data_IF_768147178803
#
_entry.id   IF_768147178803
#
_cell.length_a   1.000
_cell.length_b   1.000
_cell.length_c   1.000
_cell.angle_alpha   90.00
_cell.angle_beta   90.00
_cell.angle_gamma   90.00
#
_symmetry.space_group_name_H-M   'P 1'
#
loop_
_entity.id
_entity.type
_entity.pdbx_description
1 polymer ?
#
# COMPACT_ATOMS: atom_id res chain seq x y z
N UNK A 1 38.20 -12.12 -20.00
CA UNK A 1 36.86 -11.16 -20.66
C UNK A 1 36.68 -9.92 -19.90
N UNK A 2 36.62 -8.65 -20.28
CA UNK A 2 36.22 -7.70 -19.49
C UNK A 2 34.80 -7.17 -18.91
N UNK A 3 35.43 -6.61 -17.20
CA UNK A 3 34.46 -6.35 -16.24
C UNK A 3 33.45 -5.38 -17.49
N UNK A 4 31.83 -5.86 -17.39
CA UNK A 4 30.85 -5.17 -17.45
C UNK A 4 30.61 -4.27 -16.75
N UNK A 5 30.71 -2.63 -17.05
CA UNK A 5 30.41 -1.51 -16.26
C UNK A 5 28.63 -1.48 -15.73
N UNK A 6 28.98 -1.46 -14.83
CA UNK A 6 27.59 -1.25 -13.83
C UNK A 6 27.54 0.04 -14.50
N UNK A 7 26.27 0.49 -15.33
CA UNK A 7 25.63 2.12 -15.43
C UNK A 7 25.29 2.19 -14.71
N UNK A 8 25.89 2.56 -13.09
CA UNK A 8 25.00 3.63 -12.49
C UNK A 8 24.23 4.47 -13.23
N UNK A 9 22.63 4.44 -13.12
CA UNK A 9 21.55 5.15 -13.52
C UNK A 9 21.82 6.45 -13.24
N UNK A 10 22.02 7.29 -13.99
CA UNK A 10 22.46 8.93 -13.81
C UNK A 10 21.09 9.61 -13.28
N UNK A 11 21.37 10.11 -12.23
CA UNK A 11 20.67 10.54 -11.36
C UNK A 11 19.93 12.13 -12.25
N UNK A 12 18.54 12.45 -12.55
CA UNK A 12 18.22 13.10 -12.88
C UNK A 12 18.14 14.29 -12.35
N UNK A 13 19.05 14.68 -11.73
CA UNK A 13 18.67 16.08 -11.20
C UNK A 13 17.92 17.47 -11.70
N UNK A 14 17.71 17.26 -13.08
CA UNK A 14 16.76 18.38 -13.02
C UNK A 14 15.15 17.97 -12.53
N UNK A 15 14.96 16.96 -13.11
CA UNK A 15 13.54 16.64 -12.23
C UNK A 15 13.54 16.73 -11.05
N UNK A 16 14.79 15.84 -10.15
CA UNK A 16 14.66 15.88 -8.82
C UNK A 16 13.99 17.39 -8.31
N UNK A 17 14.89 18.61 -8.82
CA UNK A 17 14.88 20.16 -8.28
C UNK A 17 13.27 20.49 -9.25
N UNK A 18 13.16 20.27 -9.98
CA UNK A 18 11.56 20.33 -10.56
C UNK A 18 10.33 19.94 -9.55
N UNK A 19 10.11 18.11 -8.46
CA UNK A 19 9.59 18.00 -7.81
C UNK A 19 9.76 18.94 -6.83
N UNK A 20 10.65 19.02 -6.16
CA UNK A 20 11.26 19.88 -5.02
C UNK A 20 10.05 21.59 -5.18
N UNK A 21 10.30 22.52 -6.26
CA UNK A 21 9.82 23.40 -6.90
C UNK A 21 8.21 22.96 -6.67
N UNK A 22 7.75 21.78 -7.39
CA UNK A 22 6.50 21.44 -7.63
C UNK A 22 5.94 21.37 -6.00
N UNK A 23 6.47 20.45 -5.38
CA UNK A 23 5.80 20.05 -4.32
C UNK A 23 5.51 21.93 -2.97
N UNK A 24 7.27 22.73 -3.77
CA UNK A 24 6.96 23.83 -2.84
C UNK A 24 5.67 24.51 -3.07
N UNK A 25 5.38 24.70 -4.83
CA UNK A 25 4.04 25.51 -5.15
C UNK A 25 2.57 24.51 -5.06
N UNK A 26 2.78 23.40 -4.82
CA UNK A 26 1.68 22.88 -4.30
C UNK A 26 1.20 23.44 -2.86
N UNK A 27 2.21 23.25 -1.94
CA UNK A 27 1.65 23.56 -0.51
C UNK A 27 1.50 24.75 0.01
N UNK A 28 2.26 25.58 -1.08
CA UNK A 28 2.19 27.06 -0.89
C UNK A 28 0.68 27.38 -1.06
N UNK A 29 0.20 27.64 -2.70
CA UNK A 29 -0.87 27.33 -3.40
C UNK A 29 -2.22 27.05 -2.19
N UNK A 30 -1.77 25.44 -1.78
CA UNK A 30 -3.21 25.38 -0.86
C UNK A 30 -3.30 25.55 0.49
N UNK A 31 -2.14 26.52 1.31
CA UNK A 31 -2.07 27.08 2.03
C UNK A 31 -2.76 26.89 3.14
N UNK A 32 -2.72 25.27 3.39
CA UNK A 32 -3.29 24.92 4.58
C UNK A 32 -4.94 24.72 4.76
N UNK A 33 -5.29 25.27 3.45
CA UNK A 33 -6.87 25.20 3.17
C UNK A 33 -7.63 23.65 3.07
N UNK A 34 -6.75 22.54 2.64
CA UNK A 34 -7.41 21.60 1.88
C UNK A 34 -7.26 21.06 3.49
N UNK A 35 -6.66 20.72 4.50
CA UNK A 35 -6.50 19.78 5.71
C UNK A 35 -6.53 20.49 6.77
N UNK A 36 -6.80 21.80 7.05
CA UNK A 36 -6.58 23.08 7.95
C UNK A 36 -5.54 23.05 8.79
N UNK A 37 -4.47 22.49 7.88
CA UNK A 37 -2.88 22.32 8.84
C UNK A 37 -1.93 22.22 7.54
N UNK A 38 -1.08 22.66 7.13
CA UNK A 38 0.06 23.46 6.11
C UNK A 38 0.95 21.95 5.88
N UNK A 39 1.17 21.89 4.61
CA UNK A 39 1.51 20.40 3.62
C UNK A 39 3.07 20.85 3.68
N UNK A 40 3.77 22.08 3.94
CA UNK A 40 4.98 22.43 3.49
C UNK A 40 5.79 21.97 4.51
N UNK A 41 7.03 21.51 4.11
CA UNK A 41 8.14 21.12 4.51
C UNK A 41 9.16 20.10 4.27
N UNK A 42 10.07 19.66 5.31
CA UNK A 42 11.27 18.94 4.89
C UNK A 42 10.94 17.85 3.91
N UNK A 43 11.38 17.89 2.57
CA UNK A 43 11.69 16.30 1.46
C UNK A 43 12.84 16.32 1.30
N UNK A 44 13.56 15.05 1.09
CA UNK A 44 14.77 13.61 0.29
C UNK A 44 14.04 13.12 0.03
N UNK A 45 14.61 13.90 -1.51
CA UNK A 45 14.41 12.87 -2.86
C UNK A 45 16.20 11.64 -2.63
N UNK A 46 16.30 10.48 -3.02
CA UNK A 46 16.99 9.75 -2.13
C UNK A 46 16.98 8.64 -3.52
N UNK A 47 18.46 9.04 -4.40
CA UNK A 47 18.64 7.47 -4.69
C UNK A 47 18.91 6.44 -4.11
N UNK A 48 18.22 5.31 -4.53
CA UNK A 48 18.22 4.16 -3.26
C UNK A 48 20.06 3.40 -3.81
N UNK A 49 20.79 3.64 -4.69
CA UNK A 49 21.66 2.76 -5.27
C UNK A 49 23.50 3.84 -4.52
N UNK A 50 23.68 4.97 -4.45
CA UNK A 50 24.55 6.11 -4.13
C UNK A 50 24.09 6.58 -2.41
N UNK A 51 22.70 6.30 -2.18
CA UNK A 51 22.21 6.96 -1.38
C UNK A 51 22.59 8.60 -0.95
N UNK A 52 22.37 9.29 -2.38
CA UNK A 52 22.53 10.73 -2.67
C UNK A 52 21.39 11.30 -2.71
N UNK A 53 21.29 12.30 -1.76
CA UNK A 53 20.20 13.03 -0.91
C UNK A 53 20.08 14.43 -2.29
N UNK A 54 18.77 14.75 -2.84
CA UNK A 54 18.67 16.09 -3.34
C UNK A 54 17.35 16.01 -2.18
N UNK A 55 17.55 17.42 -1.42
CA UNK A 55 16.67 18.23 -0.08
C UNK A 55 15.97 19.52 -0.28
N UNK A 56 15.07 19.48 -0.02
CA UNK A 56 14.53 21.20 -0.20
C UNK A 56 14.93 22.09 1.05
N UNK A 57 15.79 21.43 2.19
CA UNK A 57 16.13 22.16 3.69
C UNK A 57 16.99 21.39 4.22
N UNK A 58 18.02 22.09 5.07
CA UNK A 58 19.58 21.49 5.36
C UNK A 58 18.75 20.52 6.96
N UNK A 59 19.83 19.33 7.32
CA UNK A 59 19.94 18.70 8.25
C UNK A 59 20.69 18.93 9.29
N UNK A 60 20.54 18.79 10.59
CA UNK A 60 21.37 19.56 11.80
C UNK A 60 22.63 18.89 11.70
N UNK A 61 23.85 19.30 11.97
CA UNK A 61 25.25 18.55 11.86
C UNK A 61 25.54 17.88 10.89
N UNK A 62 24.71 18.28 9.43
CA UNK A 62 25.27 16.67 8.76
C UNK A 62 25.96 18.41 7.09
N UNK A 63 26.93 17.72 6.58
CA UNK A 63 27.85 18.81 5.36
C UNK A 63 26.58 18.52 4.10
N UNK A 64 26.45 19.84 3.58
CA UNK A 64 25.55 19.68 2.60
C UNK A 64 26.84 20.47 1.58
N UNK A 65 25.78 20.32 0.15
CA UNK A 65 26.84 21.24 -0.83
C UNK A 65 25.26 21.72 -1.61
N UNK A 66 25.44 23.46 -2.10
CA UNK A 66 24.32 23.73 -2.97
C UNK A 66 24.16 22.95 -4.12
N UNK A 67 22.80 23.25 -4.65
CA UNK A 67 22.80 22.69 -6.08
C UNK A 67 21.16 23.27 -6.87
N UNK A 68 21.70 24.79 -7.09
CA UNK A 68 20.58 25.47 -6.87
C UNK A 68 19.70 25.72 -6.17
N UNK A 69 18.48 26.38 -5.74
CA UNK A 69 17.53 25.99 -4.30
C UNK A 69 17.53 24.76 -3.18
N UNK A 70 18.13 23.59 -3.67
CA UNK A 70 18.32 22.79 -3.43
C UNK A 70 19.52 22.06 -2.51
N UNK A 71 19.67 21.18 -1.58
CA UNK A 71 20.96 20.53 -1.29
C UNK A 71 21.25 19.39 -1.24
N UNK A 72 22.21 18.75 -1.66
CA UNK A 72 22.98 17.87 -1.85
C UNK A 72 23.53 17.24 -0.34
N UNK A 73 23.09 16.07 0.20
CA UNK A 73 23.68 15.42 0.91
C UNK A 73 23.72 13.60 0.81
N UNK A 74 24.18 13.16 2.08
CA UNK A 74 24.01 11.80 1.93
C UNK A 74 23.16 11.25 3.25
N UNK A 75 22.53 10.18 2.59
CA UNK A 75 21.19 9.72 3.62
C UNK A 75 22.35 8.65 4.35
N UNK A 76 21.75 8.89 6.40
CA UNK A 76 22.87 7.81 7.36
C UNK A 76 22.74 6.59 6.61
N UNK A 77 23.43 5.81 6.65
CA UNK A 77 23.79 3.99 6.67
C UNK A 77 22.37 3.26 7.00
N UNK A 78 22.33 3.50 8.00
CA UNK A 78 21.18 3.08 9.01
C UNK A 78 19.88 3.21 8.78
N UNK A 79 19.41 4.22 7.46
CA UNK A 79 18.29 4.80 7.47
C UNK A 79 17.94 3.80 5.80
N UNK A 80 16.66 2.87 6.00
CA UNK A 80 16.28 2.67 4.73
C UNK A 80 15.99 3.12 3.75
N UNK A 81 15.86 3.32 2.57
CA UNK A 81 15.47 4.19 1.17
C UNK A 81 14.17 3.47 0.82
N UNK A 82 12.98 4.23 1.53
CA UNK A 82 11.69 3.78 1.05
C UNK A 82 10.75 5.04 0.66
N UNK A 83 9.52 5.06 0.24
CA UNK A 83 9.17 5.99 0.10
C UNK A 83 8.00 5.81 1.50
N UNK A 84 8.02 7.28 2.34
CA UNK A 84 7.75 7.86 3.69
C UNK A 84 8.27 8.69 4.18
N UNK A 85 7.52 8.76 6.06
CA UNK A 85 7.75 9.84 6.65
C UNK A 85 9.41 8.71 7.36
N UNK A 86 10.42 10.07 7.75
CA UNK A 86 11.44 9.25 8.53
C UNK A 86 11.81 10.82 9.56
N UNK A 87 12.14 10.43 10.62
CA UNK A 87 12.99 11.17 11.72
C UNK A 87 14.36 10.97 11.29
N UNK A 88 14.64 12.46 11.04
CA UNK A 88 15.95 12.95 10.41
C UNK A 88 16.86 14.13 11.44
N UNK A 89 17.29 14.81 11.78
CA UNK A 89 18.19 15.88 12.42
C UNK A 89 17.53 16.57 13.40
N UNK A 90 16.13 15.84 14.03
CA UNK A 90 15.22 15.86 15.15
C UNK A 90 13.94 17.02 14.65
N UNK A 91 13.80 16.15 13.42
CA UNK A 91 12.48 16.65 12.33
C UNK A 91 11.91 15.55 11.61
N UNK A 92 10.58 15.36 11.68
CA UNK A 92 9.96 14.12 10.10
C UNK A 92 10.40 14.75 9.04
N UNK A 93 11.13 14.14 8.25
CA UNK A 93 11.23 14.33 6.71
C UNK A 93 10.30 13.91 6.02
N UNK A 94 9.62 13.69 4.84
CA UNK A 94 9.38 13.52 3.84
C UNK A 94 10.54 12.07 2.96
N UNK A 95 10.25 11.28 2.48
CA UNK A 95 11.35 10.73 1.82
C UNK A 95 10.70 10.07 1.01
N UNK A 96 11.56 10.54 -0.64
CA UNK A 96 11.05 9.83 -2.02
C UNK A 96 11.86 9.38 -2.54
N UNK A 97 11.78 7.73 -2.83
CA UNK A 97 12.79 7.35 -3.86
C UNK A 97 12.80 7.51 -5.41
N UNK A 98 14.20 7.72 -5.67
CA UNK A 98 14.90 8.30 -6.93
C UNK A 98 14.34 6.64 -8.03
N UNK A 99 13.95 6.61 -9.31
CA UNK A 99 13.84 7.81 -10.26
C UNK A 99 11.99 8.58 -10.22
N UNK A 100 11.99 9.46 -10.07
CA UNK A 100 10.38 10.12 -10.08
C UNK A 100 9.74 10.01 -11.06
N UNK A 101 8.36 9.87 -11.44
CA UNK A 101 7.70 9.61 -12.72
C UNK A 101 8.19 11.33 -13.60
N UNK A 102 8.14 10.96 -15.15
CA UNK A 102 8.50 11.95 -16.06
C UNK A 102 7.12 12.83 -16.26
N UNK A 103 5.76 12.03 -16.17
CA UNK A 103 4.57 13.30 -16.26
C UNK A 103 4.79 13.57 -15.06
N UNK A 104 4.12 15.36 -15.53
CA UNK A 104 4.12 16.55 -14.09
C UNK A 104 3.18 15.96 -12.90
N UNK A 105 1.77 15.56 -13.42
CA UNK A 105 0.78 15.10 -12.71
C UNK A 105 1.35 13.86 -11.42
N UNK A 106 1.65 12.52 -11.86
CA UNK A 106 2.34 11.77 -11.23
C UNK A 106 3.44 11.84 -10.25
N UNK A 107 4.29 13.05 -10.99
CA UNK A 107 5.66 13.02 -9.62
C UNK A 107 4.53 13.96 -8.66
N UNK A 108 3.81 14.88 -9.10
CA UNK A 108 3.30 16.05 -7.72
C UNK A 108 2.58 14.79 -7.28
N UNK A 109 2.10 14.00 -7.48
CA UNK A 109 0.89 13.51 -6.83
C UNK A 109 1.97 12.31 -5.81
N UNK A 110 2.74 11.34 -6.36
CA UNK A 110 3.33 10.71 -5.72
C UNK A 110 4.29 11.75 -4.27
N UNK A 111 4.46 12.92 -4.56
CA UNK A 111 5.64 14.09 -3.69
C UNK A 111 4.16 14.04 -3.01
N UNK A 112 3.32 14.89 -2.95
CA UNK A 112 2.50 15.30 -2.00
C UNK A 112 1.68 14.10 -1.75
N UNK A 113 1.52 12.93 -1.79
CA UNK A 113 0.96 11.46 -1.22
C UNK A 113 2.11 11.34 -0.11
N UNK A 114 3.40 11.61 -0.55
CA UNK A 114 4.51 11.32 0.92
C UNK A 114 4.58 12.32 1.72
N UNK A 115 4.18 13.73 1.34
CA UNK A 115 4.04 14.95 2.40
C UNK A 115 3.08 14.32 2.97
N UNK A 116 1.78 13.98 2.78
CA UNK A 116 0.55 13.83 3.70
C UNK A 116 0.91 12.78 4.57
N UNK A 117 1.84 11.51 4.48
CA UNK A 117 2.31 10.76 5.76
C UNK A 117 2.39 11.40 6.54
N UNK A 118 3.89 12.28 6.19
CA UNK A 118 4.44 13.03 7.15
C UNK A 118 3.31 13.75 8.03
N UNK A 119 2.76 14.26 7.74
CA UNK A 119 1.63 15.30 8.29
C UNK A 119 0.84 14.48 9.16
N UNK A 120 0.24 13.07 8.45
CA UNK A 120 -0.74 12.13 8.80
C UNK A 120 -1.64 12.26 9.99
N UNK A 121 -0.11 12.04 10.94
CA UNK A 121 -0.07 11.73 12.91
C UNK A 121 -0.14 13.13 13.16
N UNK A 122 -0.46 14.08 12.68
CA UNK A 122 -0.67 15.31 13.03
C UNK A 122 -2.33 15.81 13.28
N UNK A 123 -2.96 15.28 11.98
CA UNK A 123 -4.10 15.42 11.42
C UNK A 123 -4.69 14.50 12.49
N UNK A 124 -4.68 13.29 13.26
CA UNK A 124 -4.71 12.57 13.71
C UNK A 124 -5.75 11.49 12.81
N UNK A 125 -5.09 11.32 11.74
CA UNK A 125 -5.64 10.58 10.94
C UNK A 125 -4.77 9.36 10.45
N UNK A 126 -3.67 9.02 10.98
CA UNK A 126 -2.44 7.69 11.28
C UNK A 126 -3.76 6.67 11.30
N UNK A 127 -3.63 5.58 10.57
CA UNK A 127 -3.76 4.21 10.83
C UNK A 127 -3.36 3.16 10.39
N UNK A 128 -3.28 1.79 11.23
CA UNK A 128 -2.19 0.56 10.79
C UNK A 128 -2.07 0.44 9.21
N UNK A 129 -1.12 0.41 8.85
CA UNK A 129 -0.60 -0.92 7.64
C UNK A 129 -1.48 -1.92 7.61
N UNK A 130 -3.07 -2.19 7.21
CA UNK A 130 -3.66 -3.13 7.19
C UNK A 130 -4.57 -3.88 6.08
N UNK A 131 -3.80 -5.68 5.85
CA UNK A 131 -3.89 -6.21 4.86
C UNK A 131 -5.48 -6.79 4.32
N UNK A 132 -5.88 -6.62 3.47
CA UNK A 132 -7.14 -6.65 2.75
C UNK A 132 -7.48 -8.11 1.98
N UNK A 133 -7.16 -8.81 2.77
CA UNK A 133 -7.14 -10.70 2.00
C UNK A 133 -8.05 -10.39 1.48
N UNK A 134 -9.21 -10.47 1.53
CA UNK A 134 -10.43 -10.88 0.90
C UNK A 134 -11.02 -9.80 -0.08
N UNK A 135 -9.95 -8.94 -0.93
CA UNK A 135 -10.26 -8.29 -1.71
C UNK A 135 -8.75 -8.72 -2.83
N UNK A 136 -8.42 -9.99 -2.62
CA UNK A 136 -7.69 -10.95 -3.22
C UNK A 136 -8.39 -12.21 -3.73
N UNK A 137 -9.46 -12.51 -3.11
CA UNK A 137 -10.31 -13.47 -3.52
C UNK A 137 -11.25 -13.06 -4.67
N UNK A 138 -12.07 -13.98 -5.20
CA UNK A 138 -12.93 -13.83 -6.57
C UNK A 138 -14.06 -12.91 -5.95
N UNK A 139 -14.96 -13.42 -4.84
CA UNK A 139 -16.10 -12.30 -5.11
C UNK A 139 -15.78 -10.94 -4.26
N UNK A 140 -14.79 -10.63 -3.76
CA UNK A 140 -14.20 -9.61 -3.26
C UNK A 140 -14.03 -8.45 -4.60
N UNK A 141 -12.44 -9.26 -4.93
CA UNK A 141 -12.48 -8.65 -6.80
C UNK A 141 -13.16 -8.30 -7.72
N UNK A 142 -14.48 -9.29 -7.48
CA UNK A 142 -15.33 -8.69 -8.95
C UNK A 142 -16.03 -7.06 -8.52
N UNK A 143 -16.65 -7.81 -7.36
CA UNK A 143 -17.09 -6.21 -6.52
C UNK A 143 -16.65 -4.97 -6.79
N UNK A 144 -15.36 -4.80 -6.13
CA UNK A 144 -14.33 -3.90 -6.38
C UNK A 144 -14.29 -3.23 -7.49
N UNK A 145 -13.79 -4.16 -8.79
CA UNK A 145 -14.02 -3.94 -9.96
C UNK A 145 -14.91 -3.02 -10.48
N UNK A 146 -16.17 -3.17 -10.51
CA UNK A 146 -17.58 -2.47 -10.53
C UNK A 146 -17.48 -1.49 -9.82
N UNK A 147 -16.86 -1.52 -8.86
CA UNK A 147 -16.90 -0.05 -7.76
C UNK A 147 -15.85 0.77 -8.49
N UNK A 148 -14.65 0.08 -8.85
CA UNK A 148 -14.08 1.17 -9.68
C UNK A 148 -13.97 1.78 -10.57
N UNK A 149 -15.17 0.86 -11.68
CA UNK A 149 -15.89 1.07 -12.66
C UNK A 149 -17.27 1.96 -12.29
N UNK A 150 -17.60 2.14 -11.15
CA UNK A 150 -18.62 3.29 -11.13
C UNK A 150 -17.81 4.79 -10.89
N UNK A 151 -16.78 4.40 -9.95
CA UNK A 151 -16.29 5.64 -9.20
C UNK A 151 -15.61 6.45 -10.42
N UNK A 152 -14.92 5.58 -11.61
CA UNK A 152 -14.40 6.13 -12.75
C UNK A 152 -15.46 7.10 -13.57
N UNK A 153 -16.86 5.98 -14.12
CA UNK A 153 -18.30 7.01 -14.88
C UNK A 153 -18.49 7.91 -13.58
N UNK A 154 -18.55 8.01 -12.41
CA UNK A 154 -18.71 8.86 -11.44
C UNK A 154 -18.50 10.21 -11.22
N UNK A 155 -16.76 10.25 -11.46
CA UNK A 155 -15.72 11.49 -11.74
C UNK A 155 -15.75 11.91 -13.43
N UNK A 156 -16.36 11.14 -14.33
CA UNK A 156 -16.24 11.66 -15.47
C UNK A 156 -17.66 12.29 -15.88
N UNK A 157 -18.86 12.38 -14.87
CA UNK A 157 -19.86 12.14 -15.06
C UNK A 157 -20.20 14.25 -14.61
N UNK A 158 -18.78 14.31 -13.80
CA UNK A 158 -18.14 15.92 -12.96
C UNK A 158 -18.67 17.03 -14.26
N UNK A 159 -19.12 18.18 -14.04
CA UNK A 159 -19.76 18.51 -12.82
C UNK A 159 -20.91 18.21 -12.95
N UNK A 160 -21.93 17.78 -13.65
CA UNK A 160 -22.96 17.22 -14.01
C UNK A 160 -23.48 16.19 -12.36
N UNK A 161 -23.78 16.77 -11.55
CA UNK A 161 -24.12 16.09 -10.31
C UNK A 161 -25.17 14.78 -9.97
N UNK A 162 -26.02 14.89 -11.11
CA UNK A 162 -27.27 14.58 -12.05
C UNK A 162 -26.80 12.99 -11.73
N UNK A 163 -26.07 12.78 -13.24
CA UNK A 163 -25.23 11.37 -14.05
C UNK A 163 -24.05 10.69 -12.72
N UNK A 164 -23.10 11.81 -12.21
CA UNK A 164 -22.24 11.38 -11.12
C UNK A 164 -23.04 10.71 -9.74
N UNK A 165 -23.96 11.30 -9.29
CA UNK A 165 -24.88 10.81 -8.17
C UNK A 165 -25.26 9.32 -8.49
N UNK A 166 -25.70 9.13 -9.88
CA UNK A 166 -25.86 7.49 -9.70
C UNK A 166 -24.87 6.74 -10.28
N UNK A 167 -23.98 7.19 -10.51
CA UNK A 167 -22.51 5.89 -10.75
C UNK A 167 -21.83 6.40 -9.32
N UNK A 168 -22.40 7.47 -8.27
CA UNK A 168 -21.82 6.97 -6.69
C UNK A 168 -22.66 6.02 -6.17
N UNK A 169 -23.92 6.18 -5.95
CA UNK A 169 -24.99 5.21 -5.65
C UNK A 169 -24.80 3.46 -6.36
N UNK A 170 -24.25 3.71 -7.35
CA UNK A 170 -23.87 2.65 -7.49
C UNK A 170 -22.64 1.73 -7.55
N UNK A 171 -21.47 2.70 -7.21
CA UNK A 171 -19.96 2.12 -6.11
C UNK A 171 -20.43 1.87 -4.92
N UNK A 172 -21.32 2.73 -4.27
CA UNK A 172 -21.85 2.28 -2.67
C UNK A 172 -22.45 1.09 -2.75
N UNK A 173 -23.61 0.67 -3.59
CA UNK A 173 -24.17 -0.15 -3.67
C UNK A 173 -23.36 -1.58 -4.03
N UNK A 174 -22.04 -1.92 -4.59
CA UNK A 174 -21.49 -2.96 -5.30
C UNK A 174 -20.33 -3.09 -3.73
N UNK A 175 -19.85 -1.70 -3.30
CA UNK A 175 -19.06 -1.74 -1.79
C UNK A 175 -20.18 -2.68 -0.75
N UNK A 176 -21.38 -1.59 -0.68
CA UNK A 176 -22.18 -2.57 0.21
C UNK A 176 -22.29 -4.28 0.08
N UNK A 177 -22.69 -4.78 -1.31
CA UNK A 177 -22.58 -6.09 -1.23
C UNK A 177 -21.30 -6.87 -1.32
N UNK A 178 -20.32 -6.37 -1.48
CA UNK A 178 -18.89 -6.76 -1.11
C UNK A 178 -18.73 -6.90 0.13
N UNK A 179 -19.04 -5.89 0.80
CA UNK A 179 -18.60 -5.92 2.29
C UNK A 179 -19.94 -6.99 2.74
N UNK A 180 -20.41 -7.09 2.63
CA UNK A 180 -21.95 -8.02 3.04
C UNK A 180 -20.94 -9.58 2.91
N UNK A 181 -20.35 -9.55 2.52
CA UNK A 181 -19.90 -11.13 2.09
C UNK A 181 -18.57 -11.53 3.09
N UNK A 182 -17.66 -10.37 3.31
CA UNK A 182 -16.77 -10.65 4.94
C UNK A 182 -17.35 -9.83 5.76
N UNK A 183 -18.02 -10.24 6.79
CA UNK A 183 -17.71 -9.56 8.34
C UNK A 183 -16.39 -8.83 8.64
N UNK A 184 -16.80 -7.23 8.87
CA UNK A 184 -15.31 -6.98 9.33
C UNK A 184 -14.89 -5.93 8.43
N UNK A 185 -14.78 -6.52 7.06
CA UNK A 185 -14.47 -5.98 6.24
C UNK A 185 -14.90 -4.38 5.95
N UNK A 186 -15.87 -3.89 6.58
CA UNK A 186 -16.25 -2.43 6.66
C UNK A 186 -14.96 -1.70 7.51
N UNK A 187 -14.67 -1.82 8.84
CA UNK A 187 -13.99 -1.59 9.33
C UNK A 187 -12.22 -1.69 8.76
N UNK A 188 -12.06 -2.76 8.12
CA UNK A 188 -10.86 -3.05 7.81
C UNK A 188 -9.57 -2.26 6.42
N UNK A 189 -11.23 -2.29 6.03
CA UNK A 189 -10.91 -1.76 4.30
C UNK A 189 -10.74 -0.05 4.89
N UNK A 190 -11.90 0.23 5.13
CA UNK A 190 -11.21 1.95 6.16
C UNK A 190 -10.43 2.32 6.15
N UNK A 191 -9.90 0.93 7.02
CA UNK A 191 -7.82 1.79 7.28
C UNK A 191 -7.09 2.06 6.35
N UNK A 192 -7.56 1.13 5.35
CA UNK A 192 -6.38 1.35 4.32
C UNK A 192 -6.69 2.70 3.75
N UNK A 193 -8.47 2.46 3.45
CA UNK A 193 -8.42 4.05 2.84
C UNK A 193 -8.25 5.26 3.10
N UNK A 194 -7.91 5.18 4.81
CA UNK A 194 -7.70 6.32 5.94
C UNK A 194 -5.68 6.50 5.58
N UNK A 195 -5.17 5.48 5.68
CA UNK A 195 -3.94 4.90 5.36
C UNK A 195 -3.41 5.68 4.36
N UNK A 196 -3.92 5.03 3.16
CA UNK A 196 -3.05 5.11 1.93
C UNK A 196 -4.29 6.19 0.79
N UNK A 197 -5.47 5.83 0.94
CA UNK A 197 -6.42 6.86 0.03
C UNK A 197 -6.61 7.80 0.57
N UNK A 198 -6.46 8.50 1.79
CA UNK A 198 -6.06 10.00 1.97
C UNK A 198 -4.92 9.94 1.42
N UNK A 199 -4.18 9.49 1.55
CA UNK A 199 -2.86 9.95 1.37
C UNK A 199 -2.81 9.81 -0.54
N UNK A 200 -3.26 9.85 -1.24
CA UNK A 200 -3.38 9.54 -2.82
C UNK A 200 -3.97 10.26 -3.03
N UNK A 201 -5.66 10.79 -2.42
CA UNK A 201 -6.32 11.92 -2.53
C UNK A 201 -5.40 13.07 -2.53
N UNK A 202 -5.01 13.19 -1.81
CA UNK A 202 -4.23 14.56 -1.09
C UNK A 202 -3.28 14.76 -2.14
N UNK A 203 -2.34 13.81 -2.41
CA UNK A 203 -1.41 13.92 -3.42
C UNK A 203 -2.33 14.34 -5.24
N UNK A 204 -3.25 13.69 -5.56
CA UNK A 204 -4.15 13.77 -6.47
C UNK A 204 -4.81 15.55 -6.50
N UNK A 205 -5.67 15.46 -5.70
CA UNK A 205 -5.93 17.03 -5.74
C UNK A 205 -5.43 18.12 -5.75
N UNK A 206 -3.77 18.11 -5.11
CA UNK A 206 -2.92 19.10 -5.31
C UNK A 206 -2.31 18.97 -6.52
N UNK A 207 -2.49 17.43 -7.45
CA UNK A 207 -1.68 17.77 -8.76
C UNK A 207 -2.98 18.12 -9.48
N UNK A 208 -4.12 18.31 -9.23
CA UNK A 208 -4.87 18.85 -9.91
C UNK A 208 -5.01 20.25 -10.47
N UNK A 209 -4.57 20.83 -8.88
CA UNK A 209 -4.56 22.59 -9.09
C UNK A 209 -3.43 23.06 -9.43
N UNK A 210 -2.13 22.61 -9.18
CA UNK A 210 -1.09 22.72 -9.45
C UNK A 210 -1.03 23.00 -11.16
N UNK A 211 -1.22 21.71 -12.08
CA UNK A 211 -1.65 21.00 -12.75
C UNK A 211 -2.52 21.76 -14.47
N UNK A 212 -3.85 21.92 -13.51
CA UNK A 212 -4.78 22.09 -14.07
C UNK A 212 -5.65 21.25 -14.59
N UNK A 213 -5.29 20.16 -14.92
CA UNK A 213 -6.16 18.26 -14.99
C UNK A 213 -7.42 18.43 -13.96
N UNK A 214 -8.30 18.01 -14.88
CA UNK A 214 -9.97 17.60 -14.18
C UNK A 214 -10.00 16.55 -13.59
N UNK A 215 -10.93 16.09 -12.74
CA UNK A 215 -11.65 14.91 -12.65
C UNK A 215 -11.14 13.95 -14.12
N UNK A 216 -11.88 13.71 -14.99
CA UNK A 216 -11.03 12.75 -15.78
C UNK A 216 -10.15 12.21 -15.54
N UNK A 217 -8.74 12.90 -15.29
CA UNK A 217 -7.51 12.58 -14.89
C UNK A 217 -7.20 11.37 -13.95
N UNK A 218 -8.28 11.60 -12.78
CA UNK A 218 -8.23 10.56 -11.45
C UNK A 218 -9.10 9.85 -11.73
N UNK A 219 -10.12 9.64 -13.03
CA UNK A 219 -11.36 8.94 -13.39
C UNK A 219 -10.46 7.93 -14.19
N UNK A 220 -9.11 8.30 -14.89
CA UNK A 220 -8.81 7.51 -15.86
C UNK A 220 -7.86 6.67 -14.99
N UNK A 221 -6.84 7.28 -13.91
CA UNK A 221 -6.14 6.63 -12.95
C UNK A 221 -6.89 5.36 -12.05
N UNK A 222 -8.44 6.06 -11.64
CA UNK A 222 -9.32 4.77 -10.92
C UNK A 222 -9.45 3.44 -12.03
N UNK A 223 -9.35 3.41 -13.24
CA UNK A 223 -9.62 2.88 -14.40
C UNK A 223 -8.47 1.85 -14.42
N UNK A 224 -7.29 2.04 -14.46
CA UNK A 224 -5.87 1.81 -14.29
C UNK A 224 -5.83 0.48 -13.19
N UNK A 225 -6.35 1.34 -11.88
CA UNK A 225 -6.11 0.35 -11.19
C UNK A 225 -6.77 -0.96 -10.89
N UNK A 226 -7.95 -1.32 -11.84
CA UNK A 226 -8.60 -2.35 -12.09
C UNK A 226 -7.90 -3.27 -12.31
N UNK A 227 -6.88 -3.31 -13.06
CA UNK A 227 -6.11 -3.82 -13.30
C UNK A 227 -4.85 -4.52 -12.23
N UNK A 228 -4.80 -4.18 -10.84
CA UNK A 228 -3.64 -4.40 -10.74
C UNK A 228 -3.81 -5.93 -9.96
N UNK A 229 -2.43 -6.22 -10.25
CA UNK A 229 -2.71 -7.97 -9.68
C UNK A 229 -3.47 -8.16 -8.92
N UNK A 230 -3.08 -7.72 -7.52
CA UNK A 230 -3.40 -8.08 -6.33
C UNK A 230 -3.99 -6.93 -4.97
N UNK A 231 -5.18 -6.52 -4.36
CA UNK A 231 -5.54 -5.47 -4.06
C UNK A 231 -5.24 -5.10 -2.38
N UNK A 232 -4.56 -6.66 -1.95
CA UNK A 232 -4.55 -6.63 -0.80
C UNK A 232 -4.33 -5.52 0.19
N UNK A 233 -3.02 -4.70 -0.43
CA UNK A 233 -2.83 -3.40 -0.03
C UNK A 233 -2.80 -2.51 -0.77
N UNK A 234 -3.59 -2.47 -2.19
CA UNK A 234 -3.26 -1.30 -3.30
C UNK A 234 -4.74 -0.85 -3.58
N UNK A 235 -5.71 -1.96 -3.13
CA UNK A 235 -6.76 -0.83 -3.21
C UNK A 235 -7.50 0.39 -2.87
N UNK A 236 -7.29 0.75 -1.87
CA UNK A 236 -7.37 2.41 -1.56
C UNK A 236 -6.64 3.13 -2.32
N UNK A 237 -5.86 2.76 -2.64
CA UNK A 237 -5.20 4.09 -4.20
C UNK A 237 -5.95 4.19 -4.96
N UNK A 238 -6.75 3.17 -5.29
CA UNK A 238 -8.09 3.71 -6.56
C UNK A 238 -8.84 4.38 -6.00
N UNK A 239 -9.61 3.79 -4.85
CA UNK A 239 -10.72 4.06 -3.75
C UNK A 239 -10.65 5.40 -3.27
N UNK A 240 -9.62 5.74 -3.08
CA UNK A 240 -9.77 6.69 -1.79
C UNK A 240 -9.50 8.38 -2.67
N UNK A 241 -8.61 8.23 -3.58
CA UNK A 241 -8.99 9.99 -4.76
C UNK A 241 -10.60 9.47 -5.07
N UNK A 242 -10.76 8.76 -5.52
CA UNK A 242 -12.02 8.72 -5.88
C UNK A 242 -13.49 9.13 -5.45
N UNK A 243 -13.50 8.45 -4.07
CA UNK A 243 -14.41 9.22 -3.23
C UNK A 243 -13.88 10.23 -2.58
N UNK A 244 -12.82 10.63 -2.49
CA UNK A 244 -12.50 11.73 -1.85
C UNK A 244 -12.65 13.17 -2.93
N UNK A 245 -12.57 13.05 -4.11
CA UNK A 245 -12.86 14.00 -5.09
C UNK A 245 -14.26 14.25 -5.37
N UNK A 246 -15.00 12.87 -4.73
CA UNK A 246 -16.67 12.92 -5.08
C UNK A 246 -17.04 13.96 -4.00
N UNK A 247 -16.89 13.42 -2.88
CA UNK A 247 -17.04 13.72 -1.23
C UNK A 247 -16.82 15.35 -1.71
N UNK A 248 -15.51 16.05 -2.33
CA UNK A 248 -15.60 17.52 -2.70
C UNK A 248 -16.63 18.12 -3.40
N UNK A 249 -17.22 17.27 -3.97
CA UNK A 249 -18.93 18.19 -4.71
C UNK A 249 -20.14 17.58 -4.03
N UNK A 250 -19.74 16.92 -3.37
CA UNK A 250 -21.14 16.14 -2.63
C UNK A 250 -21.32 16.86 -0.98
N UNK A 251 -20.21 16.86 -0.39
CA UNK A 251 -20.09 17.35 0.85
C UNK A 251 -19.10 18.32 1.05
N UNK A 252 -18.46 19.58 0.95
CA UNK A 252 -17.37 19.84 1.15
C UNK A 252 -16.53 20.27 1.98
N UNK A 253 -17.26 19.68 3.10
CA UNK A 253 -17.26 19.89 5.04
C UNK A 253 -16.48 18.92 5.00
N UNK A 254 -16.51 17.43 4.39
CA UNK A 254 -16.28 16.33 4.62
C UNK A 254 -15.22 15.60 5.65
N UNK A 255 -13.90 16.53 5.01
CA UNK A 255 -12.58 16.37 6.07
C UNK A 255 -12.83 16.89 7.50
N UNK A 256 -13.92 17.40 8.13
CA UNK A 256 -14.34 17.86 9.16
C UNK A 256 -14.68 16.46 10.14
N UNK A 257 -15.43 15.87 9.08
CA UNK A 257 -15.88 15.08 9.41
C UNK A 257 -15.64 13.40 9.28
N UNK A 258 -14.18 13.46 8.58
CA UNK A 258 -13.19 12.39 8.68
C UNK A 258 -12.42 11.95 9.82
N UNK A 259 -12.34 13.02 10.70
CA UNK A 259 -11.73 13.20 11.86
C UNK A 259 -12.55 12.77 12.79
N UNK A 260 -13.99 12.46 12.69
CA UNK A 260 -14.66 11.39 13.92
C UNK A 260 -15.11 9.76 13.21
N UNK A 261 -15.76 10.31 12.37
CA UNK A 261 -15.64 8.58 11.17
C UNK A 261 -14.56 8.61 10.04
N UNK A 262 -14.37 7.82 10.64
CA UNK A 262 -12.59 7.21 9.90
C UNK A 262 -13.23 6.49 8.72
N UNK A 263 -14.65 6.01 7.97
CA UNK A 263 -15.20 5.92 6.64
C UNK A 263 -15.48 7.19 5.96
N UNK A 264 -14.55 7.07 4.48
CA UNK A 264 -14.57 7.93 3.51
C UNK A 264 -15.96 7.41 2.40
N UNK A 265 -16.21 6.04 2.50
CA UNK A 265 -17.46 5.83 1.82
C UNK A 265 -18.53 5.70 2.85
N UNK A 266 -18.52 5.82 3.93
CA UNK A 266 -19.65 5.97 5.15
C UNK A 266 -20.05 7.42 4.83
N UNK A 267 -19.17 8.28 4.93
CA UNK A 267 -19.48 9.83 4.35
C UNK A 267 -20.01 9.97 3.38
N UNK A 268 -19.64 9.57 2.34
CA UNK A 268 -20.08 9.73 0.97
C UNK A 268 -21.21 8.77 1.18
N UNK A 269 -21.90 7.93 1.17
CA UNK A 269 -23.06 7.42 1.77
C UNK A 269 -24.39 8.54 2.44
N UNK A 270 -23.63 9.37 3.29
CA UNK A 270 -24.44 10.37 4.04
C UNK A 270 -24.73 11.47 3.31
N UNK A 271 -23.58 11.93 2.63
CA UNK A 271 -23.42 13.24 1.86
C UNK A 271 -24.95 13.00 0.62
N UNK A 272 -24.63 11.98 -0.27
CA UNK A 272 -25.58 11.28 -0.85
C UNK A 272 -27.21 10.48 -0.73
N UNK A 273 -27.09 10.42 0.74
CA UNK A 273 -28.42 10.24 1.31
C UNK A 273 -28.87 8.62 0.96
N UNK A 274 -27.54 7.74 0.65
CA UNK A 274 -27.81 6.45 -0.11
C UNK A 274 -28.70 5.76 0.79
N UNK A 275 -29.60 5.10 0.33
CA UNK A 275 -30.29 4.05 0.61
C UNK A 275 -30.09 2.58 0.87
N UNK A 276 -29.38 1.60 1.78
CA UNK A 276 -29.56 0.10 1.26
C UNK A 276 -29.97 -0.35 0.85
N UNK A 277 -30.58 -1.23 -0.27
CA UNK A 277 -31.78 -2.36 -0.39
C UNK A 277 -31.66 -3.43 0.56
N UNK A 278 -33.28 -3.77 0.74
CA UNK A 278 -33.10 -4.84 1.46
C UNK A 278 -33.24 -6.07 0.69
N UNK A 279 -33.24 -6.29 -0.06
CA UNK A 279 -32.56 -7.29 -1.47
C UNK A 279 -31.04 -6.60 -2.06
N UNK A 280 -30.30 -6.67 -1.24
CA UNK A 280 -29.39 -5.92 -1.58
C UNK A 280 -28.30 -7.04 -2.92
N UNK A 281 -28.04 -8.09 -2.84
CA UNK A 281 -27.66 -9.22 -4.05
C UNK A 281 -28.18 -8.96 -5.19
N UNK A 282 -29.09 -9.22 -5.12
CA UNK A 282 -30.09 -9.01 -6.42
C UNK A 282 -30.06 -7.47 -6.71
N UNK A 283 -30.30 -6.69 -6.09
CA UNK A 283 -30.73 -5.06 -6.69
C UNK A 283 -28.92 -4.96 -7.15
N UNK A 284 -27.96 -5.23 -6.79
CA UNK A 284 -26.63 -4.98 -6.90
C UNK A 284 -25.94 -5.78 -8.29
N UNK A 285 -26.45 -7.25 -8.48
CA UNK A 285 -26.51 -8.02 -9.73
C UNK A 285 -27.00 -7.12 -10.61
N UNK A 286 -27.96 -6.64 -10.73
CA UNK A 286 -28.53 -6.31 -11.84
C UNK A 286 -28.34 -4.56 -12.32
N UNK A 287 -27.43 -3.82 -11.18
CA UNK A 287 -26.89 -2.70 -11.51
C UNK A 287 -25.65 -3.44 -12.16
N UNK A 288 -25.09 -3.81 -11.88
CA UNK A 288 -23.62 -4.45 -12.42
C UNK A 288 -23.64 -4.58 -14.03
N UNK A 289 -24.69 -4.64 -14.19
CA UNK A 289 -24.59 -5.29 -15.88
C UNK A 289 -24.21 -3.83 -16.54
N UNK A 290 -24.76 -2.54 -15.87
CA UNK A 290 -24.56 -1.53 -16.71
C UNK A 290 -22.78 -1.19 -16.68
N UNK A 291 -22.17 -2.05 -15.74
CA UNK A 291 -20.75 -1.90 -15.70
C UNK A 291 -20.17 -2.93 -16.16
N UNK A 292 -20.35 -3.76 -17.04
CA UNK A 292 -19.85 -5.00 -17.50
C UNK A 292 -19.71 -6.56 -16.79
N UNK A 293 -20.22 -6.69 -15.80
CA UNK A 293 -20.92 -7.88 -15.21
C UNK A 293 -20.16 -9.09 -15.52
N UNK A 294 -20.53 -9.19 -16.50
CA UNK A 294 -20.24 -10.62 -17.47
C UNK A 294 -18.69 -10.87 -17.92
N UNK A 295 -18.05 -9.39 -18.25
CA UNK A 295 -16.49 -9.62 -18.65
C UNK A 295 -15.82 -9.67 -16.95
N UNK A 296 -16.38 -9.00 -16.36
CA UNK A 296 -15.52 -8.47 -14.76
C UNK A 296 -15.58 -10.68 -14.31
N UNK A 297 -16.55 -10.59 -14.01
CA UNK A 297 -17.01 -12.22 -13.72
C UNK A 297 -16.06 -13.28 -14.37
N UNK A 298 -15.48 -13.17 -15.72
CA UNK A 298 -15.44 -13.80 -16.08
C UNK A 298 -14.09 -13.96 -16.17
N UNK A 299 -13.37 -12.53 -16.27
CA UNK A 299 -11.90 -12.46 -16.51
C UNK A 299 -11.53 -13.09 -14.87
N UNK A 300 -11.91 -12.50 -13.51
CA UNK A 300 -11.52 -13.18 -12.42
C UNK A 300 -11.89 -14.30 -12.28
N UNK A 301 -13.17 -14.96 -12.74
CA UNK A 301 -12.89 -16.82 -12.62
C UNK A 301 -11.81 -17.20 -13.90
N UNK A 302 -11.13 -16.98 -14.61
CA UNK A 302 -10.26 -17.05 -15.25
C UNK A 302 -8.94 -16.95 -14.41
N UNK A 303 -8.48 -15.47 -14.18
CA UNK A 303 -7.37 -15.30 -13.01
C UNK A 303 -7.20 -16.09 -11.71
N UNK A 304 -8.78 -16.83 -11.50
CA UNK A 304 -8.85 -17.75 -10.17
C UNK A 304 -8.13 -18.95 -10.46
N UNK A 305 -8.96 -19.76 -11.54
CA UNK A 305 -8.46 -20.43 -12.11
C UNK A 305 -6.77 -20.69 -12.20
N UNK A 306 -6.37 -20.02 -13.17
CA UNK A 306 -5.22 -19.86 -13.28
C UNK A 306 -4.49 -20.12 -12.03
N UNK A 307 -4.55 -19.36 -10.83
CA UNK A 307 -3.94 -18.89 -9.31
C UNK A 307 -4.03 -20.62 -8.81
N UNK A 308 -5.15 -21.43 -8.86
CA UNK A 308 -5.04 -22.77 -8.28
C UNK A 308 -3.74 -23.54 -8.53
N UNK A 309 -3.17 -23.95 -8.91
CA UNK A 309 -1.77 -24.95 -9.09
C UNK A 309 -1.01 -23.79 -7.95
N UNK A 310 -0.63 -22.39 -7.61
CA UNK A 310 -0.06 -21.86 -7.33
C UNK A 310 -0.38 -22.07 -5.80
N UNK A 311 -1.54 -21.65 -5.79
CA UNK A 311 -2.08 -21.62 -4.37
C UNK A 311 -2.19 -23.39 -3.79
N UNK A 312 -2.06 -24.42 -4.61
CA UNK A 312 -2.36 -25.44 -4.05
C UNK A 312 -0.65 -25.68 -3.57
N UNK A 313 0.20 -25.19 -4.21
CA UNK A 313 1.57 -25.20 -4.19
C UNK A 313 1.90 -24.48 -2.48
N UNK A 314 1.35 -23.37 -2.03
CA UNK A 314 1.33 -22.78 -0.98
C UNK A 314 0.90 -23.12 0.05
N UNK A 315 -0.31 -24.02 0.07
CA UNK A 315 -1.00 -24.78 0.71
C UNK A 315 -0.58 -25.93 1.30
N UNK A 316 0.42 -27.08 0.74
CA UNK A 316 1.26 -27.79 1.00
C UNK A 316 2.45 -27.32 1.68
N UNK A 317 3.12 -26.33 0.81
CA UNK A 317 4.37 -25.86 1.57
C UNK A 317 4.17 -25.33 2.57
N UNK A 318 3.18 -24.37 2.98
CA UNK A 318 3.29 -23.62 3.82
C UNK A 318 1.90 -23.41 4.69
N UNK A 319 1.06 -24.75 4.41
CA UNK A 319 -0.20 -24.87 5.08
C UNK A 319 -0.23 -26.12 5.87
N UNK A 320 0.27 -27.09 4.88
CA UNK A 320 0.01 -28.91 5.28
C UNK A 320 1.50 -29.47 5.44
N UNK A 321 2.98 -29.00 5.16
CA UNK A 321 3.87 -29.78 5.32
C UNK A 321 4.50 -29.58 6.61
N UNK A 322 6.01 -29.63 6.48
CA UNK A 322 7.01 -29.48 7.41
C UNK A 322 6.89 -28.07 7.66
N UNK A 323 7.60 -27.31 8.54
CA UNK A 323 7.19 -25.84 8.43
C UNK A 323 8.82 -25.65 10.09
N UNK A 324 9.11 -23.97 9.57
CA UNK A 324 9.48 -23.35 10.70
C UNK A 324 8.72 -22.56 10.80
N UNK A 325 8.21 -22.48 12.70
CA UNK A 325 7.42 -21.08 12.99
C UNK A 325 8.35 -19.85 13.29
N UNK A 326 8.23 -18.87 13.36
CA UNK A 326 8.83 -18.00 13.72
C UNK A 326 8.13 -17.31 14.17
N UNK A 327 8.00 -16.55 15.69
CA UNK A 327 6.94 -16.08 17.04
C UNK A 327 7.73 -14.36 17.02
N UNK A 328 6.92 -13.56 16.63
CA UNK A 328 7.64 -11.49 17.20
C UNK A 328 6.07 -11.15 17.70
N UNK A 329 6.53 -9.82 17.67
CA UNK A 329 5.52 -8.61 17.96
C UNK A 329 5.71 -7.73 16.59
N UNK A 330 4.86 -7.12 16.31
CA UNK A 330 4.58 -6.21 14.74
C UNK A 330 6.17 -5.49 15.02
N UNK A 331 5.99 -4.60 16.28
CA UNK A 331 7.57 -3.59 16.54
C UNK A 331 8.47 -4.05 16.68
N UNK A 332 8.57 -5.62 17.04
CA UNK A 332 9.63 -6.47 16.74
C UNK A 332 10.37 -6.59 15.25
N UNK A 333 9.66 -6.60 14.39
CA UNK A 333 9.54 -6.98 12.87
C UNK A 333 10.07 -6.09 12.52
N UNK A 334 10.80 -5.55 11.92
CA UNK A 334 11.09 -5.20 10.51
C UNK A 334 11.53 -5.73 8.95
N UNK A 335 10.79 -5.39 7.63
CA UNK A 335 10.64 -6.50 6.63
C UNK A 335 10.76 -5.38 5.46
N UNK A 336 11.00 -5.68 4.38
CA UNK A 336 11.12 -5.26 2.77
C UNK A 336 10.44 -6.55 2.51
N UNK A 337 9.71 -6.10 1.53
CA UNK A 337 9.10 -7.09 0.03
C UNK A 337 8.57 -6.04 -1.10
N UNK A 338 7.79 -7.00 -2.08
CA UNK A 338 7.54 -5.98 -2.68
C UNK A 338 5.51 -6.32 -2.77
N UNK A 339 5.48 -4.95 -2.80
CA UNK A 339 3.61 -4.92 -2.49
C UNK A 339 2.86 -5.03 -3.10
N UNK A 340 3.00 -4.79 -4.54
CA UNK A 340 2.28 -5.64 -5.60
C UNK A 340 2.22 -7.02 -5.80
N UNK A 341 3.00 -7.89 -5.00
CA UNK A 341 3.05 -9.42 -5.35
C UNK A 341 2.53 -10.19 -4.08
N UNK A 342 1.56 -9.28 -2.84
CA UNK A 342 1.09 -9.85 -2.22
C UNK A 342 0.12 -10.83 -2.69
N UNK A 343 -0.05 -12.42 -1.71
CA UNK A 343 -0.96 -13.20 -2.07
C UNK A 343 -2.12 -13.56 -1.32
N UNK A 344 -3.41 -13.51 -0.92
CA UNK A 344 -3.82 -13.83 0.25
C UNK A 344 -3.80 -15.23 0.21
N UNK A 345 -3.71 -15.91 1.44
CA UNK A 345 -3.53 -17.26 1.77
C UNK A 345 -5.24 -17.98 2.29
N UNK A 346 -5.49 -17.06 3.18
CA UNK A 346 -6.89 -17.32 3.72
C UNK A 346 -7.42 -15.30 4.39
N UNK A 347 -8.20 -15.31 5.19
CA UNK A 347 -8.74 -14.48 5.38
C UNK A 347 -7.77 -13.63 6.91
N UNK A 348 -6.80 -14.35 6.92
CA UNK A 348 -5.63 -14.05 8.32
C UNK A 348 -4.64 -13.88 8.29
N UNK A 349 -4.23 -14.39 6.94
CA UNK A 349 -2.57 -14.87 6.56
C UNK A 349 -2.42 -14.54 5.07
N UNK A 350 -1.27 -13.82 5.14
CA UNK A 350 -0.79 -13.24 3.90
C UNK A 350 0.63 -14.12 3.43
N UNK A 351 0.67 -14.40 1.86
CA UNK A 351 1.84 -15.30 1.40
C UNK A 351 2.50 -13.99 0.47
N UNK A 352 3.55 -13.65 1.32
CA UNK A 352 4.90 -13.20 0.71
C UNK A 352 5.76 -13.78 -0.21
N UNK A 353 5.65 -13.48 -1.85
CA UNK A 353 6.79 -14.67 -2.54
C UNK A 353 7.98 -14.47 -2.55
N UNK A 354 8.73 -13.34 -1.85
CA UNK A 354 9.87 -13.07 -1.54
C UNK A 354 9.87 -11.81 -0.21
N UNK A 355 11.15 -11.51 0.43
CA UNK A 355 10.87 -10.88 0.81
C UNK A 355 12.60 -11.12 1.73
N UNK A 356 12.62 -9.29 3.03
CA UNK A 356 13.34 -10.26 4.21
C UNK A 356 13.07 -10.12 5.18
N UNK A 357 13.04 -10.59 6.48
CA UNK A 357 12.16 -10.05 7.44
C UNK A 357 13.29 -10.13 8.62
N UNK A 358 13.25 -9.12 9.48
CA UNK A 358 13.99 -9.75 10.75
C UNK A 358 13.63 -8.82 12.37
N UNK A 359 14.03 -10.06 13.27
CA UNK A 359 13.02 -9.81 14.51
C UNK A 359 14.51 -10.28 15.74
N UNK A 360 13.98 -10.07 16.71
CA UNK A 360 14.80 -10.98 17.81
C UNK A 360 15.72 -11.95 17.60
N UNK A 361 14.64 -12.93 16.84
CA UNK A 361 15.27 -14.30 16.56
C UNK A 361 16.44 -14.36 15.44
N UNK A 362 16.57 -13.39 14.53
CA UNK A 362 17.73 -13.00 13.20
C UNK A 362 16.96 -12.80 12.19
N UNK A 363 17.31 -12.70 11.16
CA UNK A 363 17.61 -12.50 9.35
C UNK A 363 16.82 -13.85 8.96
N UNK A 364 15.85 -13.46 8.43
CA UNK A 364 15.29 -14.24 7.25
C UNK A 364 15.12 -13.66 5.83
N UNK A 365 15.52 -13.96 4.43
CA UNK A 365 15.82 -14.07 3.34
C UNK A 365 15.31 -14.76 2.81
N UNK A 366 13.99 -14.25 1.77
CA UNK A 366 12.96 -15.34 1.40
C UNK A 366 13.45 -14.90 -0.21
N UNK A 367 14.19 -15.55 -1.21
CA UNK A 367 13.92 -15.14 -2.53
C UNK A 367 12.82 -15.95 -3.46
N UNK A 368 12.61 -17.16 -2.82
CA UNK A 368 11.35 -18.02 -3.82
C UNK A 368 10.49 -18.60 -2.66
N UNK A 369 9.95 -19.02 -3.37
CA UNK A 369 8.82 -20.23 -2.34
C UNK A 369 7.87 -19.78 -1.92
N UNK A 370 8.41 -18.48 -1.25
CA UNK A 370 7.28 -17.65 -0.76
C UNK A 370 7.54 -17.88 1.24
N UNK A 371 7.03 -17.01 2.00
CA UNK A 371 6.63 -17.20 3.29
C UNK A 371 5.38 -16.80 3.71
N UNK A 372 4.55 -17.78 4.56
CA UNK A 372 3.12 -17.10 5.10
C UNK A 372 3.29 -15.89 6.33
N UNK A 373 2.56 -15.30 6.78
CA UNK A 373 2.77 -14.37 7.57
C UNK A 373 1.26 -13.90 7.98
N UNK A 374 1.15 -14.27 9.55
CA UNK A 374 0.05 -13.98 10.02
C UNK A 374 -0.66 -12.12 10.00
N UNK A 375 -1.81 -11.90 10.07
CA UNK A 375 -2.38 -10.33 9.26
C UNK A 375 -1.56 -9.61 10.38
N UNK A 376 -1.58 -9.95 11.83
CA UNK A 376 -0.83 -9.13 12.77
C UNK A 376 0.43 -9.17 13.25
N UNK A 377 1.12 -10.11 12.13
CA UNK A 377 2.48 -10.12 12.30
C UNK A 377 3.29 -11.07 13.08
N UNK A 378 2.10 -11.58 14.05
CA UNK A 378 2.79 -12.08 15.11
C UNK A 378 3.08 -13.50 14.51
N UNK A 379 3.07 -13.86 13.55
CA UNK A 379 3.45 -15.15 12.94
C UNK A 379 4.02 -15.18 11.40
N UNK A 380 5.37 -15.71 11.14
CA UNK A 380 5.74 -15.87 9.89
C UNK A 380 6.13 -18.09 10.16
N UNK A 381 5.93 -18.39 8.89
CA UNK A 381 5.84 -19.54 8.80
C UNK A 381 6.40 -19.86 6.97
N UNK A 382 7.64 -20.58 7.28
CA UNK A 382 8.29 -20.90 6.15
C UNK A 382 8.48 -22.56 5.75
N UNK A 383 8.75 -23.22 4.78
CA UNK A 383 8.45 -24.60 4.56
C UNK A 383 9.50 -25.12 4.82
N UNK A 384 9.68 -26.43 5.72
CA UNK A 384 11.01 -26.87 6.13
C UNK A 384 11.36 -27.96 5.43
N UNK A 385 12.46 -28.07 4.80
CA UNK A 385 12.91 -28.92 4.24
C UNK A 385 14.05 -29.27 4.50
N UNK A 386 14.63 -30.09 5.46
CA UNK A 386 15.33 -30.55 6.19
C UNK A 386 16.13 -31.98 6.09
N UNK A 387 17.43 -31.58 5.67
CA UNK A 387 18.18 -32.76 5.07
C UNK A 387 18.63 -33.29 6.41
N UNK A 388 18.91 -34.40 7.33
CA UNK A 388 18.85 -34.95 8.47
C UNK A 388 20.71 -34.59 8.98
N UNK A 389 20.97 -33.63 9.84
CA UNK A 389 21.79 -33.34 10.42
C UNK A 389 22.53 -31.68 10.93
N UNK A 390 21.70 -30.80 10.44
CA UNK A 390 21.86 -29.49 10.90
C UNK A 390 21.78 -28.91 12.18
N UNK A 391 21.55 -29.60 13.10
CA UNK A 391 21.51 -29.49 14.63
C UNK A 391 22.32 -28.28 15.53
N UNK A 392 23.04 -27.42 14.87
CA UNK A 392 24.17 -26.87 15.40
C UNK A 392 24.59 -25.31 14.54
N UNK A 393 23.75 -25.36 13.27
CA UNK A 393 24.13 -24.27 12.70
C UNK A 393 22.96 -22.92 12.90
N UNK A 394 23.67 -21.75 13.02
CA UNK A 394 23.04 -20.46 13.38
C UNK A 394 22.66 -19.93 12.10
N UNK A 395 23.30 -20.59 10.97
CA UNK A 395 22.69 -20.60 9.69
C UNK A 395 21.36 -21.76 9.06
N UNK A 396 20.48 -21.43 8.69
CA UNK A 396 19.57 -22.51 8.23
C UNK A 396 18.94 -22.39 6.47
N UNK A 397 19.44 -22.96 5.48
CA UNK A 397 19.29 -22.94 4.47
C UNK A 397 17.93 -23.47 4.38
N UNK A 398 16.91 -23.22 3.23
CA UNK A 398 16.33 -24.18 2.50
C UNK A 398 15.53 -23.98 0.88
N UNK A 399 14.77 -23.96 0.63
CA UNK A 399 14.79 -24.13 -0.83
C UNK A 399 13.89 -22.28 -1.35
N UNK A 400 14.87 -21.78 -1.39
CA UNK A 400 14.75 -20.04 -1.80
C UNK A 400 14.58 -19.19 -0.39
N UNK A 401 15.14 -19.87 0.71
CA UNK A 401 15.17 -19.18 1.56
C UNK A 401 16.40 -19.31 2.60
N UNK A 402 16.69 -18.39 3.47
CA UNK A 402 17.97 -18.22 4.51
C UNK A 402 17.40 -18.09 5.71
N UNK A 403 17.48 -18.71 6.64
CA UNK A 403 17.46 -18.65 8.06
C UNK A 403 18.68 -17.92 9.46
N UNK A 404 19.25 -17.18 9.23
CA UNK A 404 20.41 -16.58 10.30
C UNK A 404 19.74 -15.99 11.53
N UNK A 405 20.10 -17.01 12.85
CA UNK A 405 19.57 -16.98 13.93
C UNK A 405 20.46 -16.03 15.10
N UNK A 406 20.21 -15.35 15.44
CA UNK A 406 20.90 -14.09 16.46
C UNK A 406 21.56 -15.37 17.58
N UNK A 407 22.68 -14.81 18.52
CA UNK A 407 23.03 -15.69 19.75
C UNK A 407 21.61 -15.96 20.79
N UNK A 408 21.57 -16.84 21.38
CA UNK A 408 20.39 -17.11 22.22
C UNK A 408 19.15 -17.45 21.61
N UNK A 409 18.77 -17.65 20.48
CA UNK A 409 18.19 -18.48 19.98
C UNK A 409 18.23 -19.83 18.79
N UNK A 410 17.43 -20.82 18.52
CA UNK A 410 17.78 -22.07 18.19
C UNK A 410 16.38 -22.89 17.68
N UNK A 411 16.58 -23.80 16.67
CA UNK A 411 15.00 -24.57 16.52
C UNK A 411 14.76 -25.59 17.95
N UNK A 412 13.74 -25.50 17.86
CA UNK A 412 13.30 -26.66 18.77
C UNK A 412 12.23 -27.42 17.77
N UNK A 413 12.08 -28.13 17.86
CA UNK A 413 10.83 -29.22 17.11
C UNK A 413 9.43 -28.88 17.77
N UNK A 414 8.76 -28.69 17.23
CA UNK A 414 6.83 -28.48 16.94
C UNK A 414 6.79 -29.89 17.76
N UNK A 415 5.89 -29.59 18.74
CA UNK A 415 5.31 -30.51 19.59
C UNK A 415 3.59 -30.75 19.38
N UNK A 416 3.33 -29.80 18.30
CA UNK A 416 2.14 -29.82 17.49
C UNK A 416 2.07 -30.30 15.78
N UNK A 417 3.09 -30.18 15.15
CA UNK A 417 3.47 -30.55 14.01
C UNK A 417 4.28 -31.91 13.47
N UNK A 418 4.16 -32.94 12.99
CA UNK A 418 5.49 -33.27 12.79
C UNK A 418 6.31 -33.01 11.74
N UNK A 419 7.90 -33.39 11.95
CA UNK A 419 9.16 -32.69 11.48
C UNK A 419 9.10 -31.25 11.07
N UNK A 420 8.39 -30.57 11.83
CA UNK A 420 8.34 -28.85 11.70
C UNK A 420 8.98 -28.57 12.90
N UNK A 421 9.33 -27.21 13.14
CA UNK A 421 10.12 -26.75 14.19
C UNK A 421 9.55 -25.45 14.37
N UNK A 422 9.85 -24.87 16.05
CA UNK A 422 9.70 -23.27 16.30
C UNK A 422 10.82 -22.58 16.62
N UNK A 423 11.42 -21.56 16.28
CA UNK A 423 12.58 -20.97 16.61
C UNK A 423 12.14 -20.47 17.71
N UNK A 424 12.88 -20.81 18.92
CA UNK A 424 12.82 -20.29 20.66
C UNK A 424 14.02 -19.66 20.96
N UNK A 425 14.07 -19.19 21.73
CA UNK A 425 15.02 -18.04 22.82
C UNK A 425 15.44 -19.12 23.86
N UNK A 426 16.50 -19.80 24.01
CA UNK A 426 17.33 -20.34 24.63
C UNK A 426 17.73 -19.65 26.00
N UNK A 427 17.21 -20.04 26.87
CA UNK A 427 17.47 -19.83 28.47
C UNK A 427 18.90 -20.17 28.92
#
# INVERSE_FOLDING_TARGET
MPVGQIIGQQIDTARALSALRDAKSACEMDAGVLWQHGLCGPIALVDPQTRLVIANDTVAGRRFVHLGDAILTTLPDNQYVANTSFQWGGRIWTMVALPLPRDRFARVDLVMHEVFHREQQALGLRQPDALNNQLDMRPGRTWLRLEYRALARALESLPDKRPARHHVESALLFRAQRRSLYPGSDSLEATLEIQEGLAEYTGQRLAMKLTGEGTARVAKYVRDYESTPTFVRAFAYGTGPAIGVLLDEFDPEWRNAVRANRDIGGLLAEAIHFQRPRNLAAVARTRAQEYGWDEVDRTEAARDSAREPLMRGYHARLGEGPTITLRQSKDSLSWSYDPTELIAFDLYSTVYPSGNFSAPWGKLTVERGGVLVQNDFSRIRIGAQMTPGAADTREIAGEGWTLSLNPGWSLAPDSTRQRSFVVREVH
#
